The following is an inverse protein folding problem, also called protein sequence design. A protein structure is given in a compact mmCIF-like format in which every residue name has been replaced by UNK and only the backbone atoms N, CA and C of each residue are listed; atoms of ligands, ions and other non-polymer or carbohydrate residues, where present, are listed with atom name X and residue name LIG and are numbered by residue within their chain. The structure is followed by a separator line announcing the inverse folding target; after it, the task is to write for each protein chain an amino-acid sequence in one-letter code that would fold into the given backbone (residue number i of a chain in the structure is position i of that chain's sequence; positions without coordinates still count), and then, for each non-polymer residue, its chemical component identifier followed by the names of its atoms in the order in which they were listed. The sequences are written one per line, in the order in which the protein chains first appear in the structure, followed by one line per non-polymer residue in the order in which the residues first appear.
data_IF_694749233494
#
_entry.id   IF_694749233494
#
_cell.length_a   1.000
_cell.length_b   1.000
_cell.length_c   1.000
_cell.angle_alpha   90.00
_cell.angle_beta   90.00
_cell.angle_gamma   90.00
#
_symmetry.space_group_name_H-M   'P 1'
#
loop_
_entity.id
_entity.type
_entity.pdbx_description
1 polymer ?
#
# COMPACT_ATOMS: atom_id res chain seq x y z
N UNK A 1 15.78 4.82 9.39
CA UNK A 1 14.65 4.01 8.92
C UNK A 1 13.63 5.29 8.36
N UNK A 2 13.57 4.52 6.69
CA UNK A 2 12.88 5.46 6.02
C UNK A 2 11.38 5.33 5.48
N UNK A 3 10.45 5.98 5.89
CA UNK A 3 9.23 5.75 5.87
C UNK A 3 8.95 5.66 4.14
N UNK A 4 9.31 6.16 3.47
CA UNK A 4 9.35 6.44 2.03
C UNK A 4 9.61 4.58 1.31
N UNK A 5 11.04 3.94 1.99
CA UNK A 5 11.11 2.68 1.44
C UNK A 5 10.40 1.43 2.21
N UNK A 6 10.12 1.78 3.39
CA UNK A 6 8.66 0.85 4.35
C UNK A 6 8.04 0.55 3.57
N UNK A 7 7.21 1.18 2.99
CA UNK A 7 5.95 1.39 1.86
C UNK A 7 5.91 0.81 0.44
N UNK A 8 6.79 0.61 0.12
CA UNK A 8 7.50 0.52 -1.14
C UNK A 8 7.17 -0.86 -1.40
N UNK A 9 7.07 -2.28 -0.43
CA UNK A 9 6.79 -3.00 -1.09
C UNK A 9 5.09 -4.25 -0.74
N UNK A 10 4.17 -2.27 0.06
CA UNK A 10 3.18 -2.70 0.49
C UNK A 10 2.58 -3.33 1.69
N UNK A 11 3.60 -3.78 2.16
CA UNK A 11 3.57 -5.38 3.52
C UNK A 11 2.93 -4.42 4.93
N UNK A 12 4.09 -3.55 5.24
CA UNK A 12 4.10 -2.45 6.21
C UNK A 12 2.36 -1.83 6.24
N UNK A 13 2.28 -0.99 5.17
CA UNK A 13 1.27 -0.44 4.48
C UNK A 13 -0.40 -1.25 4.89
N UNK A 14 0.15 -2.67 4.30
CA UNK A 14 -1.00 -3.41 4.60
C UNK A 14 -1.23 -3.79 6.16
N UNK A 15 -0.47 -3.92 6.98
CA UNK A 15 0.05 -4.52 8.34
C UNK A 15 -0.96 -3.42 8.97
N UNK A 16 -0.50 -2.17 8.58
CA UNK A 16 -0.62 -0.56 9.66
C UNK A 16 -2.13 -0.62 9.24
N UNK A 17 -2.95 -0.93 7.97
CA UNK A 17 -4.07 -0.47 7.70
C UNK A 17 -5.03 -1.68 8.62
N UNK A 18 -4.34 -3.21 8.47
CA UNK A 18 -5.11 -4.01 9.81
C UNK A 18 -5.49 -3.92 11.20
N UNK A 19 -3.85 -3.35 11.59
CA UNK A 19 -3.31 -3.02 12.72
C UNK A 19 -4.73 -1.54 13.43
N UNK A 20 -4.87 -0.50 12.65
CA UNK A 20 -5.89 0.24 12.81
C UNK A 20 -7.33 0.48 12.50
N UNK A 21 -8.03 -0.63 11.38
CA UNK A 21 -8.89 -1.10 11.54
C UNK A 21 -9.22 -2.12 12.16
N UNK A 22 -8.91 -2.99 12.44
CA UNK A 22 -9.36 -4.03 13.25
C UNK A 22 -9.54 -5.17 12.33
N UNK A 23 -9.27 -4.84 11.03
CA UNK A 23 -10.32 -5.72 9.62
C UNK A 23 -8.87 -5.93 9.16
N UNK A 24 -8.81 -7.73 8.84
CA UNK A 24 -8.10 -8.25 8.11
C UNK A 24 -8.15 -7.86 6.56
N UNK A 25 -7.09 -7.69 5.75
CA UNK A 25 -7.12 -7.44 4.40
C UNK A 25 -6.53 -8.83 3.45
N UNK A 26 -7.04 -8.69 2.55
CA UNK A 26 -6.64 -10.18 1.73
C UNK A 26 -4.88 -10.34 1.94
N UNK A 27 -4.80 -11.85 1.21
CA UNK A 27 -3.49 -12.28 2.14
C UNK A 27 -2.27 -11.62 0.88
N UNK A 28 -1.29 -11.41 1.16
CA UNK A 28 -0.44 -10.48 0.53
C UNK A 28 0.78 -11.48 -0.15
N UNK A 29 0.75 -10.85 -1.30
CA UNK A 29 2.16 -11.77 -2.04
C UNK A 29 3.47 -11.14 -1.46
N UNK A 30 3.84 -12.68 -1.25
CA UNK A 30 5.60 -12.14 -0.56
C UNK A 30 6.57 -12.41 -1.78
N UNK A 31 6.46 -12.24 -3.26
CA UNK A 31 7.30 -12.49 -4.25
C UNK A 31 8.27 -10.66 -4.65
N UNK A 32 9.65 -11.37 -4.48
CA UNK A 32 10.18 -9.90 -4.81
C UNK A 32 10.34 -9.24 -6.24
N UNK A 33 9.54 -9.54 -6.74
CA UNK A 33 9.29 -8.92 -8.40
C UNK A 33 8.27 -7.83 -7.89
N UNK A 34 8.66 -6.43 -8.70
CA UNK A 34 7.66 -5.32 -8.81
C UNK A 34 6.16 -5.38 -9.02
N UNK A 35 5.54 -6.51 -9.55
CA UNK A 35 4.46 -7.11 -9.71
C UNK A 35 3.82 -7.41 -8.20
N UNK A 36 4.41 -8.11 -7.82
CA UNK A 36 4.15 -8.32 -6.17
C UNK A 36 4.01 -7.31 -5.20
N UNK A 37 4.85 -6.64 -5.43
CA UNK A 37 4.72 -5.08 -4.28
C UNK A 37 3.46 -4.14 -4.89
N UNK A 38 3.32 -3.95 -6.28
CA UNK A 38 2.10 -3.19 -7.03
C UNK A 38 0.84 -3.85 -6.21
N UNK A 39 0.79 -5.21 -6.12
CA UNK A 39 -0.53 -5.81 -5.91
C UNK A 39 -0.34 -5.67 -4.86
N UNK A 40 0.27 -5.70 -3.56
CA UNK A 40 0.54 -5.59 -2.21
C UNK A 40 -0.49 -4.05 -2.50
N UNK A 41 0.41 -3.32 -2.81
CA UNK A 41 -0.60 -1.75 -2.17
C UNK A 41 -1.58 -1.61 -2.83
N UNK A 42 -1.80 -1.87 -4.30
CA UNK A 42 -3.71 -2.03 -4.63
C UNK A 42 -4.32 -2.43 -3.60
N UNK A 43 -4.17 -3.70 -3.42
CA UNK A 43 -4.76 -4.67 -1.91
C UNK A 43 -5.32 -3.43 -0.62
N UNK A 44 -3.87 -2.63 -0.33
CA UNK A 44 -4.21 -1.93 0.74
C UNK A 44 -5.12 -0.80 0.02
N UNK A 45 -4.51 -0.01 -1.09
CA UNK A 45 -5.59 1.26 -1.89
C UNK A 45 -7.14 0.68 -2.01
N UNK A 46 -7.03 -0.44 -2.67
CA UNK A 46 -8.48 -0.77 -2.38
C UNK A 46 -9.45 -0.96 -1.23
N UNK A 47 -8.60 -1.53 0.01
CA UNK A 47 -9.38 -1.30 1.15
C UNK A 47 -9.54 0.15 1.58
N UNK A 48 -8.19 0.92 1.57
CA UNK A 48 -8.96 2.40 2.37
C UNK A 48 -9.81 3.26 1.04
N UNK A 49 -10.73 2.90 0.09
CA UNK A 49 -11.37 3.33 -0.87
C UNK A 49 -12.43 2.69 -0.61
N UNK A 50 -12.49 1.37 0.13
CA UNK A 50 -13.67 0.52 0.71
C UNK A 50 -14.22 1.53 1.90
N UNK A 51 -13.01 2.39 2.53
CA UNK A 51 -13.27 3.22 3.77
C UNK A 51 -14.38 4.52 3.40
N UNK A 52 -14.22 4.43 2.41
CA UNK A 52 -14.97 6.03 2.12
C UNK A 52 -13.96 6.91 1.84
N UNK A 53 -12.86 6.96 1.39
CA UNK A 53 -11.44 7.43 1.73
C UNK A 53 -11.19 7.53 -0.08
N UNK A 54 -11.53 8.57 -0.59
CA UNK A 54 -10.96 9.41 -1.98
C UNK A 54 -9.61 9.43 -2.45
N UNK A 55 -9.37 8.70 -2.93
CA UNK A 55 -7.64 8.31 -3.78
C UNK A 55 -7.99 9.49 -4.67
N UNK A 56 -7.25 10.84 -4.79
CA UNK A 56 -7.12 11.52 -5.85
C UNK A 56 -5.79 11.55 -5.95
N UNK A 57 -5.33 11.51 -7.17
CA UNK A 57 -3.78 11.03 -7.57
C UNK A 57 -2.66 10.18 -6.48
N UNK A 58 -3.52 9.24 -6.61
CA UNK A 58 -2.46 8.07 -5.38
C UNK A 58 -2.67 7.05 -6.39
N UNK A 59 -1.57 6.41 -6.72
CA UNK A 59 -1.10 5.34 -7.70
C UNK A 59 -0.10 3.87 -7.03
N UNK A 60 -0.26 2.76 -7.03
CA UNK A 60 0.14 1.67 -6.47
C UNK A 60 1.98 1.92 -6.99
N UNK A 61 1.90 2.32 -8.47
CA UNK A 61 3.33 2.91 -9.33
C UNK A 61 4.02 3.47 -8.42
N UNK A 62 3.63 4.57 -8.18
CA UNK A 62 4.30 6.20 -8.00
C UNK A 62 4.94 5.87 -6.47
N UNK A 63 3.98 5.15 -5.61
CA UNK A 63 4.42 4.34 -4.10
C UNK A 63 5.46 3.17 -3.84
N UNK A 64 5.41 2.47 -5.02
CA UNK A 64 6.54 1.26 -4.94
C UNK A 64 7.76 2.04 -5.36
N UNK A 65 7.66 3.10 -6.58
CA UNK A 65 8.60 3.45 -7.29
C UNK A 65 9.13 4.81 -6.33
N UNK A 66 8.20 5.15 -4.95
CA UNK A 66 8.98 5.84 -4.14
C UNK A 66 8.63 7.23 -4.68
N UNK A 67 8.03 8.12 -5.46
CA UNK A 67 7.88 9.04 -5.59
C UNK A 67 6.82 9.83 -4.18
N UNK A 68 7.58 10.76 -3.27
CA UNK A 68 7.21 11.56 -2.32
C UNK A 68 6.32 12.47 -2.55
N UNK A 69 6.03 13.15 -4.19
CA UNK A 69 5.31 14.14 -4.20
C UNK A 69 3.60 13.06 -4.42
N UNK A 70 3.15 12.04 -4.16
CA UNK A 70 2.07 11.43 -4.01
C UNK A 70 1.70 10.65 -3.30
N UNK A 71 2.72 10.13 -2.52
CA UNK A 71 2.79 9.33 -1.03
C UNK A 71 1.93 10.16 0.40
N UNK A 72 2.67 11.49 0.31
CA UNK A 72 2.00 12.56 1.58
C UNK A 72 1.09 13.50 1.42
#
# INVERSE_FOLDING_TARGET
QNIDEDFRDGLKLMLLLEVISGERLPKPERGKMRVHKINNVNKALDFIASKGVKLVSIGAEEIVDGNAKMTL
#
